data_IF_734969598915
#
_entry.id   IF_734969598915
#
_cell.length_a   1.000
_cell.length_b   1.000
_cell.length_c   1.000
_cell.angle_alpha   90.00
_cell.angle_beta   90.00
_cell.angle_gamma   90.00
#
_symmetry.space_group_name_H-M   'P 1'
#
loop_
_entity.id
_entity.type
_entity.pdbx_description
1 polymer ?
#
# COMPACT_ATOMS: atom_id res chain seq x y z
N UNK A 1 -33.42 -55.23 -17.28
CA UNK A 1 -31.89 -55.25 -16.57
C UNK A 1 -31.00 -54.46 -16.89
N UNK A 2 -31.21 -53.74 -17.84
CA UNK A 2 -30.55 -53.06 -19.34
C UNK A 2 -30.22 -51.50 -18.71
N UNK A 3 -30.73 -51.01 -17.48
CA UNK A 3 -30.36 -49.56 -16.85
C UNK A 3 -29.63 -49.50 -15.53
N UNK A 4 -29.18 -50.42 -15.19
CA UNK A 4 -28.44 -50.64 -14.01
C UNK A 4 -26.71 -50.57 -14.20
N UNK A 5 -26.67 -50.94 -15.45
CA UNK A 5 -25.44 -51.06 -16.05
C UNK A 5 -24.67 -49.60 -16.85
N UNK A 6 -25.85 -49.09 -17.37
CA UNK A 6 -25.58 -48.06 -18.12
C UNK A 6 -25.60 -46.47 -16.96
N UNK A 7 -26.03 -47.04 -15.32
CA UNK A 7 -25.84 -45.81 -14.59
C UNK A 7 -24.28 -45.93 -14.27
N UNK A 8 -23.90 -47.37 -14.07
CA UNK A 8 -22.75 -47.27 -13.17
C UNK A 8 -21.66 -47.00 -14.04
N UNK A 9 -21.47 -47.51 -15.90
CA UNK A 9 -20.74 -46.73 -16.70
C UNK A 9 -20.62 -45.26 -16.64
N UNK A 10 -21.58 -45.05 -16.58
CA UNK A 10 -21.71 -43.15 -16.64
C UNK A 10 -20.74 -43.18 -15.02
N UNK A 11 -21.05 -43.61 -14.17
CA UNK A 11 -20.60 -43.15 -12.52
C UNK A 11 -19.15 -43.29 -12.64
N UNK A 12 -18.74 -44.21 -13.97
CA UNK A 12 -17.11 -44.55 -13.22
C UNK A 12 -16.34 -43.63 -14.34
N UNK A 13 -16.70 -43.70 -15.38
CA UNK A 13 -16.38 -42.48 -16.61
C UNK A 13 -16.80 -40.86 -16.40
N UNK A 14 -17.50 -40.45 -15.07
CA UNK A 14 -17.31 -39.02 -14.67
C UNK A 14 -16.61 -39.08 -13.25
N UNK A 15 -16.63 -40.17 -12.74
CA UNK A 15 -14.87 -40.12 -11.73
C UNK A 15 -13.87 -40.44 -11.91
N UNK A 16 -13.60 -40.75 -13.32
CA UNK A 16 -12.48 -40.52 -14.11
C UNK A 16 -11.70 -39.44 -14.62
N UNK A 17 -12.98 -38.25 -14.52
CA UNK A 17 -12.39 -37.04 -14.68
C UNK A 17 -11.84 -36.48 -13.30
N UNK A 18 -11.99 -36.62 -12.00
CA UNK A 18 -11.83 -36.04 -11.13
C UNK A 18 -10.30 -36.04 -10.47
N UNK A 19 -9.27 -36.59 -10.96
CA UNK A 19 -8.34 -36.82 -10.62
C UNK A 19 -7.01 -36.64 -11.72
N UNK A 20 -6.86 -35.72 -12.20
CA UNK A 20 -5.57 -35.05 -13.01
C UNK A 20 -5.65 -33.52 -12.12
N UNK A 21 -5.90 -33.61 -10.80
CA UNK A 21 -5.65 -32.32 -10.15
C UNK A 21 -4.35 -32.10 -9.74
N UNK A 22 -3.31 -31.44 -11.21
CA UNK A 22 -2.06 -30.94 -11.18
C UNK A 22 -2.84 -29.26 -10.33
N UNK A 23 -2.78 -29.26 -9.54
CA UNK A 23 -2.66 -28.43 -8.67
C UNK A 23 -1.42 -27.58 -8.74
N UNK A 24 -0.75 -27.19 -10.21
CA UNK A 24 -0.26 -26.21 -10.11
C UNK A 24 -0.90 -25.08 -9.42
N UNK A 25 -0.51 -24.73 -7.92
CA UNK A 25 -0.35 -23.22 -8.02
C UNK A 25 0.31 -21.74 -8.90
N UNK A 26 -1.10 -21.39 -9.61
CA UNK A 26 -0.84 -20.62 -10.28
C UNK A 26 -0.63 -19.37 -9.01
N UNK A 27 -0.24 -19.10 -8.08
CA UNK A 27 0.20 -18.51 -7.33
C UNK A 27 1.26 -17.25 -7.71
N UNK A 28 1.07 -17.26 -8.97
CA UNK A 28 1.46 -15.72 -9.30
C UNK A 28 0.91 -14.22 -9.02
N UNK A 29 1.21 -13.65 -8.26
CA UNK A 29 1.03 -12.39 -8.57
C UNK A 29 -0.17 -11.57 -9.25
N UNK A 30 -0.43 -11.71 -9.37
CA UNK A 30 -1.93 -11.02 -10.12
C UNK A 30 -2.21 -9.62 -9.78
N UNK A 31 -1.68 -8.95 -10.42
CA UNK A 31 -2.39 -7.39 -10.63
C UNK A 31 -3.91 -7.22 -10.65
N UNK A 32 -4.34 -6.70 -9.40
CA UNK A 32 -5.50 -7.01 -9.06
C UNK A 32 -6.26 -5.21 -9.56
N UNK A 33 -6.10 -4.36 -9.39
CA UNK A 33 -6.16 -2.90 -9.82
C UNK A 33 -5.27 -2.10 -9.72
N UNK A 34 -5.58 -0.73 -10.19
CA UNK A 34 -4.45 0.37 -10.31
C UNK A 34 -5.96 0.94 -9.46
N UNK A 35 -5.10 1.62 -8.07
CA UNK A 35 -5.80 2.63 -7.24
C UNK A 35 -6.84 4.12 -8.34
N UNK A 36 -8.21 3.88 -7.54
CA UNK A 36 -8.94 4.30 -8.86
C UNK A 36 -8.15 5.93 -9.44
N UNK A 37 -8.39 6.41 -10.78
CA UNK A 37 -8.00 7.29 -11.12
C UNK A 37 -9.21 8.58 -10.32
N UNK A 38 -8.48 9.08 -9.13
CA UNK A 38 -8.79 10.10 -8.52
C UNK A 38 -9.51 11.26 -9.06
N UNK A 39 -10.63 11.64 -9.57
CA UNK A 39 -11.18 13.05 -10.28
C UNK A 39 -10.56 14.48 -9.79
N UNK A 40 -9.42 13.94 -9.02
CA UNK A 40 -8.77 15.36 -8.74
C UNK A 40 -7.11 14.94 -8.82
N UNK A 41 -6.37 15.96 -9.47
CA UNK A 41 -4.89 15.62 -9.54
C UNK A 41 -4.03 15.85 -8.64
N UNK A 42 -3.91 15.43 -7.37
CA UNK A 42 -3.24 14.95 -5.85
C UNK A 42 -1.93 14.64 -7.05
N UNK A 43 -1.51 15.10 -8.00
CA UNK A 43 -0.30 14.71 -8.54
C UNK A 43 0.88 14.26 -7.51
N UNK A 44 1.20 13.38 -7.44
CA UNK A 44 2.58 12.43 -7.00
C UNK A 44 4.07 13.36 -7.60
N UNK A 45 4.62 14.28 -7.14
CA UNK A 45 5.64 14.42 -8.08
C UNK A 45 7.23 13.44 -7.23
N UNK A 46 7.50 12.46 -7.53
CA UNK A 46 8.42 11.74 -7.02
C UNK A 46 7.51 10.95 -5.41
N UNK A 47 6.44 9.78 -5.38
CA UNK A 47 6.26 8.99 -4.40
C UNK A 47 7.68 7.96 -4.04
N UNK A 48 7.94 8.35 -2.76
CA UNK A 48 9.13 7.09 -2.81
C UNK A 48 8.71 6.24 -1.97
N UNK A 49 7.66 6.51 -0.86
CA UNK A 49 7.78 5.40 0.12
C UNK A 49 5.94 5.44 0.54
N UNK A 50 5.47 3.98 1.26
CA UNK A 50 4.21 3.86 1.26
C UNK A 50 4.34 3.25 3.06
N UNK A 51 3.27 3.55 3.51
CA UNK A 51 2.73 3.23 5.24
C UNK A 51 1.31 2.97 5.51
N UNK A 52 1.00 1.78 5.65
CA UNK A 52 0.00 1.75 6.17
C UNK A 52 -0.81 1.46 8.02
N UNK A 53 -1.18 2.40 8.28
CA UNK A 53 -1.65 1.92 9.82
C UNK A 53 -2.58 1.31 10.13
N UNK A 54 -2.91 0.59 11.09
CA UNK A 54 -3.43 -0.58 11.87
C UNK A 54 -5.75 -0.20 11.72
N UNK A 55 -5.28 1.29 10.59
CA UNK A 55 -7.08 1.46 11.04
C UNK A 55 -7.08 0.98 9.00
N UNK A 56 -5.91 0.82 8.82
CA UNK A 56 -5.42 1.06 7.00
C UNK A 56 -6.20 2.07 6.35
N UNK A 57 -5.97 3.40 6.89
CA UNK A 57 -5.28 4.20 6.56
C UNK A 57 -3.92 4.27 5.53
N UNK A 58 -3.80 4.91 4.50
CA UNK A 58 -2.67 4.63 3.53
C UNK A 58 -1.76 6.23 3.79
N UNK A 59 -0.50 6.30 4.11
CA UNK A 59 -0.11 7.23 3.94
C UNK A 59 1.53 6.91 2.89
N UNK A 60 1.41 8.12 2.44
CA UNK A 60 2.30 8.11 1.25
C UNK A 60 3.17 9.34 0.81
N UNK A 61 4.47 8.96 1.19
CA UNK A 61 5.79 10.41 1.18
C UNK A 61 6.20 10.90 -0.87
N UNK A 62 5.86 12.24 -0.64
CA UNK A 62 5.48 12.71 -1.82
C UNK A 62 6.80 13.43 -2.35
N UNK A 63 7.78 13.34 -2.28
CA UNK A 63 9.40 13.51 -1.77
C UNK A 63 9.84 15.35 -2.67
N UNK A 64 9.25 14.85 -4.06
CA UNK A 64 9.57 16.58 -4.61
C UNK A 64 8.78 18.07 -3.75
N UNK A 65 7.23 17.03 -3.43
CA UNK A 65 6.25 17.93 -3.16
C UNK A 65 6.09 18.41 -1.47
N UNK A 66 7.63 17.84 -0.70
CA UNK A 66 7.83 17.71 0.67
C UNK A 66 6.65 17.34 1.10
N UNK A 67 5.94 16.42 1.06
CA UNK A 67 4.75 16.62 1.61
C UNK A 67 4.54 14.75 1.67
N UNK A 68 3.39 14.37 2.70
CA UNK A 68 3.26 13.19 3.35
C UNK A 68 1.29 13.19 3.14
N UNK A 69 1.32 13.00 2.39
CA UNK A 69 -0.39 12.42 1.67
C UNK A 69 -1.50 11.15 2.02
N UNK A 70 -2.12 11.37 2.89
CA UNK A 70 -3.37 10.32 3.51
C UNK A 70 -4.42 9.95 2.66
N UNK A 71 -4.51 8.66 2.42
CA UNK A 71 -5.63 8.52 1.97
C UNK A 71 -6.39 7.06 2.50
N UNK A 72 -7.66 6.94 2.45
CA UNK A 72 -8.66 6.05 3.02
C UNK A 72 -7.62 4.40 1.81
N UNK A 73 -8.10 3.48 2.39
CA UNK A 73 -7.97 2.22 2.25
C UNK A 73 -8.15 1.93 0.52
N UNK A 74 -9.43 2.43 -0.15
CA UNK A 74 -10.47 2.67 -1.15
C UNK A 74 -9.41 3.55 -2.02
N UNK A 75 -8.76 4.50 -1.30
CA UNK A 75 -7.88 5.49 -2.10
C UNK A 75 -8.25 7.03 -1.83
N UNK A 76 -9.28 7.21 -1.25
CA UNK A 76 -9.84 8.25 -1.29
C UNK A 76 -9.19 9.34 -0.31
N UNK A 77 -8.38 10.73 -1.07
CA UNK A 77 -7.69 11.04 -0.57
C UNK A 77 -8.49 12.05 1.03
N UNK A 78 -7.74 12.31 2.06
CA UNK A 78 -7.79 12.83 2.98
C UNK A 78 -7.60 13.56 3.22
N UNK A 79 -6.40 13.51 3.38
CA UNK A 79 -5.47 14.74 3.44
C UNK A 79 -4.12 14.87 3.42
N UNK A 80 -3.09 16.10 3.58
CA UNK A 80 -1.93 15.91 3.34
C UNK A 80 -0.94 16.57 5.08
N UNK A 81 0.10 16.27 5.28
CA UNK A 81 1.19 16.90 6.01
C UNK A 81 2.21 17.43 5.20
N UNK A 82 2.54 18.96 5.55
CA UNK A 82 3.14 19.55 4.56
C UNK A 82 4.57 19.75 5.51
N UNK A 83 5.81 19.13 5.03
CA UNK A 83 7.00 19.31 5.65
C UNK A 83 8.11 20.31 5.00
N UNK A 84 8.25 21.11 5.99
CA UNK A 84 9.49 22.44 5.45
C UNK A 84 10.85 21.17 5.54
N UNK A 85 11.72 21.10 4.18
CA UNK A 85 12.64 20.63 4.18
C UNK A 85 13.36 22.07 3.73
N UNK A 86 14.68 21.59 3.61
CA UNK A 86 15.93 22.80 3.60
C UNK A 86 16.51 22.05 2.31
N UNK A 87 16.25 23.35 1.17
CA UNK A 87 17.52 22.73 -0.30
C UNK A 87 16.60 22.23 -1.33
N UNK A 88 15.14 22.24 -1.02
CA UNK A 88 14.27 21.64 -2.10
C UNK A 88 14.54 21.40 -3.46
N UNK A 89 14.16 20.08 -3.86
CA UNK A 89 14.81 19.63 -5.37
C UNK A 89 14.50 17.97 -4.89
N UNK A 90 15.66 16.98 -5.75
CA UNK A 90 15.13 15.47 -4.99
C UNK A 90 15.59 14.83 -4.13
N UNK A 91 16.20 15.76 -2.97
CA UNK A 91 16.36 15.43 -1.84
C UNK A 91 15.42 16.41 -1.13
N UNK A 92 14.91 15.62 0.05
CA UNK A 92 13.35 15.62 0.51
C UNK A 92 13.52 14.06 1.57
N UNK A 93 12.27 14.48 1.80
CA UNK A 93 11.33 13.30 2.51
C UNK A 93 11.57 11.79 1.83
N UNK A 94 11.71 10.54 2.07
CA UNK A 94 11.80 8.98 1.84
C UNK A 94 10.91 8.76 2.88
N UNK A 95 11.42 7.52 2.92
CA UNK A 95 10.78 6.39 4.34
C UNK A 95 9.59 6.98 5.24
N UNK A 96 9.12 5.89 5.44
CA UNK A 96 7.68 6.33 6.31
C UNK A 96 7.46 5.45 6.90
N UNK A 97 7.28 5.50 8.18
CA UNK A 97 6.14 4.04 8.68
C UNK A 97 5.65 4.65 10.04
N UNK A 98 4.44 3.90 10.41
CA UNK A 98 3.61 3.81 11.29
C UNK A 98 3.54 3.19 12.64
N UNK A 99 3.43 3.62 13.92
CA UNK A 99 3.58 2.79 14.98
C UNK A 99 2.12 2.94 15.26
N UNK A 100 1.82 1.26 16.62
CA UNK A 100 0.99 1.06 16.69
C UNK A 100 -0.48 2.00 17.45
N UNK A 101 -0.23 3.23 17.25
CA UNK A 101 -0.80 4.30 18.06
C UNK A 101 -1.32 5.27 17.17
N UNK A 102 -0.42 4.97 15.35
CA UNK A 102 -0.88 5.70 14.39
C UNK A 102 -0.20 7.08 14.12
N UNK A 103 1.25 7.10 14.94
CA UNK A 103 2.28 8.26 15.01
C UNK A 103 3.13 7.76 13.49
N UNK A 104 2.80 8.69 12.58
CA UNK A 104 3.68 8.86 11.62
C UNK A 104 4.92 9.47 11.40
N UNK A 105 6.26 8.79 11.31
CA UNK A 105 7.35 8.73 10.97
C UNK A 105 8.00 8.72 9.71
N UNK A 106 8.61 10.27 9.62
CA UNK A 106 9.16 10.19 8.31
C UNK A 106 10.78 10.47 8.69
N UNK A 107 11.53 9.84 7.12
CA UNK A 107 12.86 9.98 7.38
C UNK A 107 13.26 11.38 6.37
N UNK A 108 13.29 12.43 6.76
CA UNK A 108 14.02 14.36 5.85
C UNK A 108 15.42 13.47 5.71
N UNK A 109 15.52 13.09 4.03
CA UNK A 109 16.80 12.99 4.17
C UNK A 109 17.29 14.28 3.25
N UNK A 110 17.05 15.54 3.24
CA UNK A 110 17.22 16.28 3.32
C UNK A 110 18.50 17.23 4.47
N UNK A 111 19.68 18.15 3.63
CA UNK A 111 20.27 18.59 4.16
C UNK A 111 20.56 18.49 6.32
N UNK A 112 19.51 18.65 6.54
CA UNK A 112 19.07 18.97 8.24
C UNK A 112 18.93 17.22 8.78
N UNK A 113 19.20 16.01 7.85
CA UNK A 113 19.13 14.68 7.97
C UNK A 113 18.23 13.83 9.17
N UNK A 114 16.73 14.01 9.39
CA UNK A 114 16.60 13.97 10.85
C UNK A 114 14.84 12.91 10.62
N UNK A 115 14.79 12.52 11.88
CA UNK A 115 13.73 11.71 11.74
C UNK A 115 12.23 12.55 12.36
N UNK A 116 11.36 12.72 11.67
CA UNK A 116 9.93 13.44 12.03
C UNK A 116 9.02 12.67 12.61
N UNK A 117 8.39 13.13 13.75
CA UNK A 117 7.37 12.50 14.34
C UNK A 117 6.30 13.03 14.48
N UNK A 118 5.10 13.24 13.74
CA UNK A 118 4.06 13.62 13.67
C UNK A 118 3.19 12.26 14.33
N UNK A 119 1.94 13.19 14.87
CA UNK A 119 0.86 12.68 15.32
C UNK A 119 -0.35 11.80 14.40
N UNK A 120 -1.31 10.85 15.33
CA UNK A 120 -2.28 10.50 14.07
C UNK A 120 -3.34 11.48 13.18
N UNK A 121 -2.93 12.75 13.92
CA UNK A 121 -3.96 13.63 13.34
C UNK A 121 -3.19 15.03 12.15
N UNK A 122 -1.61 14.40 12.04
CA UNK A 122 -1.11 15.11 11.39
C UNK A 122 -0.10 16.51 12.03
N UNK A 123 -0.21 16.21 13.65
CA UNK A 123 0.64 17.40 14.00
C UNK A 123 2.05 17.01 14.28
N UNK A 124 3.06 17.67 14.29
CA UNK A 124 4.62 17.43 14.21
C UNK A 124 4.13 17.50 16.01
N UNK A 125 5.03 16.33 16.37
CA UNK A 125 5.27 16.19 17.65
C UNK A 125 7.20 16.69 18.12
N UNK A 126 7.64 15.86 17.48
CA UNK A 126 9.22 16.29 17.47
C UNK A 126 10.59 15.31 16.47
N UNK A 127 11.17 15.63 16.36
CA UNK A 127 11.86 15.11 16.00
C UNK A 127 13.45 14.22 16.07
N UNK A 128 14.14 13.48 15.55
CA UNK A 128 15.17 13.40 15.77
C UNK A 128 16.63 13.12 15.15
N UNK A 129 17.65 13.64 15.64
CA UNK A 129 18.84 13.89 14.86
C UNK A 129 18.89 15.03 14.54
N UNK A 130 19.57 15.57 13.00
CA UNK A 130 19.81 17.28 12.64
C UNK A 130 20.72 17.51 13.17
N UNK A 131 21.80 17.99 12.63
CA UNK A 131 23.11 18.77 12.58
C UNK A 131 22.21 20.42 13.26
#
# INVERSE_FOLDING_TARGET
MFNKVLVTVVCVLVSLVVNIGVGLADGGYQFERLWPRLPQPWYFQAPSAVAVDSSGFVYVTDANNSRVQKFTSDGIFIGKLGISVYGGGVWGISGITVDSLGNVYVSDTSISSKILKFSPFGQFITNLGGL
#
